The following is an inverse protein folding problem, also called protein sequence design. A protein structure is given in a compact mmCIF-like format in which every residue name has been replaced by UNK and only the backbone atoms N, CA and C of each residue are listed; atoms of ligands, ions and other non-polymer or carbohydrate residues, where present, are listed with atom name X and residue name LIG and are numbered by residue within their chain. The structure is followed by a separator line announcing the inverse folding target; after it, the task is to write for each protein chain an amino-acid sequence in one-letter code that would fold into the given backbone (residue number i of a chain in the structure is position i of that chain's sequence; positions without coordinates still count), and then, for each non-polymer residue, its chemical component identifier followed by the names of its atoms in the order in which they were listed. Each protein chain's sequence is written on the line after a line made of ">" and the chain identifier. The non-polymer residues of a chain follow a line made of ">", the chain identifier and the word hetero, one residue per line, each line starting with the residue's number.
data_IF_787271390433
#
_entry.id   IF_787271390433
#
_cell.length_a   1.000
_cell.length_b   1.000
_cell.length_c   1.000
_cell.angle_alpha   90.00
_cell.angle_beta   90.00
_cell.angle_gamma   90.00
#
_symmetry.space_group_name_H-M   'P 1'
#
loop_
_entity.id
_entity.type
_entity.pdbx_description
1 polymer ?
#
# COMPACT_ATOMS: atom_id res chain seq x y z
N UNK A 1 -20.17 -2.47 6.47
CA UNK A 1 -19.91 -1.67 8.10
C UNK A 1 -18.80 -0.98 8.17
N UNK A 2 -17.61 -2.20 7.77
CA UNK A 2 -16.72 -0.98 8.30
C UNK A 2 -15.78 -0.49 7.48
N UNK A 3 -16.38 -0.72 5.78
CA UNK A 3 -16.31 0.71 4.89
C UNK A 3 -16.88 1.58 4.98
N UNK A 4 -18.01 1.61 6.00
CA UNK A 4 -18.95 2.95 5.88
C UNK A 4 -18.24 4.03 7.21
N UNK A 5 -17.45 3.32 8.21
CA UNK A 5 -16.92 4.46 8.76
C UNK A 5 -15.67 5.25 8.10
N UNK A 6 -15.61 5.07 7.43
CA UNK A 6 -14.38 5.92 5.84
C UNK A 6 -15.42 7.34 5.89
N UNK A 7 -16.46 7.45 6.06
CA UNK A 7 -17.42 8.32 5.73
C UNK A 7 -17.85 9.11 6.93
N UNK A 8 -17.42 8.70 7.90
CA UNK A 8 -17.41 9.63 9.63
C UNK A 8 -17.01 10.97 9.39
N UNK A 9 -16.01 11.36 8.84
CA UNK A 9 -15.22 12.60 8.86
C UNK A 9 -16.06 13.32 7.88
N UNK A 10 -17.52 12.94 7.12
CA UNK A 10 -17.93 13.77 5.95
C UNK A 10 -19.47 14.09 6.50
N UNK A 11 -20.02 13.20 7.61
CA UNK A 11 -20.99 13.13 8.46
C UNK A 11 -21.22 14.69 8.85
N UNK A 12 -22.42 15.39 8.95
CA UNK A 12 -22.85 16.44 9.99
C UNK A 12 -23.35 15.37 10.72
N UNK A 13 -23.71 16.43 12.33
CA UNK A 13 -23.89 15.64 13.66
C UNK A 13 -25.38 15.07 13.09
N UNK A 14 -25.95 13.71 13.45
CA UNK A 14 -27.29 13.70 13.16
C UNK A 14 -28.01 13.19 11.95
N UNK A 15 -26.75 12.99 10.68
CA UNK A 15 -27.06 12.48 9.44
C UNK A 15 -26.95 11.17 9.21
N UNK A 16 -27.90 10.32 8.91
CA UNK A 16 -27.63 8.59 8.02
C UNK A 16 -26.55 8.97 7.03
N UNK A 17 -26.37 7.81 6.42
CA UNK A 17 -25.54 7.94 5.47
C UNK A 17 -26.77 8.56 4.56
N UNK A 18 -25.90 9.85 3.43
CA UNK A 18 -26.77 10.06 2.34
C UNK A 18 -26.60 9.17 1.00
N UNK A 19 -27.44 9.40 -0.37
CA UNK A 19 -27.16 8.28 -1.27
C UNK A 19 -25.92 8.26 -1.89
N UNK A 20 -24.69 9.77 -1.71
CA UNK A 20 -23.99 10.12 -2.39
C UNK A 20 -22.70 8.92 -1.56
N UNK A 21 -23.10 8.66 -0.29
CA UNK A 21 -22.09 8.03 0.79
C UNK A 21 -22.23 6.59 0.50
N UNK A 22 -23.49 6.01 -0.03
CA UNK A 22 -23.74 4.55 -0.47
C UNK A 22 -23.03 4.43 -1.30
N UNK A 23 -22.91 5.48 -2.59
CA UNK A 23 -22.63 5.58 -3.79
C UNK A 23 -21.01 5.54 -3.69
N UNK A 24 -20.14 6.16 -2.71
CA UNK A 24 -18.37 6.00 -2.30
C UNK A 24 -18.67 4.40 -1.63
N UNK A 25 -19.63 4.45 -0.58
CA UNK A 25 -19.03 2.71 -0.23
C UNK A 25 -18.65 1.50 -1.03
N UNK A 26 -20.03 2.02 -1.80
CA UNK A 26 -20.05 0.39 -2.94
C UNK A 26 -19.16 0.45 -4.27
N UNK A 27 -18.32 2.14 -4.40
CA UNK A 27 -16.96 1.53 -5.12
C UNK A 27 -15.83 1.86 -4.35
N UNK A 28 -15.81 1.91 -3.37
CA UNK A 28 -14.48 1.90 -2.89
C UNK A 28 -14.71 0.11 -2.33
N UNK A 29 -15.58 -0.58 -2.47
CA UNK A 29 -15.72 -2.27 -2.30
C UNK A 29 -15.46 -2.46 -3.73
N UNK A 30 -15.89 -2.25 -4.75
CA UNK A 30 -15.71 -2.39 -6.04
C UNK A 30 -14.13 -2.39 -6.13
N UNK A 31 -13.59 -1.52 -5.70
CA UNK A 31 -12.27 -1.40 -6.14
C UNK A 31 -11.52 -2.05 -5.45
N UNK A 32 -11.55 -2.53 -4.64
CA UNK A 32 -11.20 -3.59 -4.00
C UNK A 32 -11.20 -4.93 -3.90
N UNK A 33 -12.18 -5.17 -4.78
CA UNK A 33 -12.85 -7.06 -5.32
C UNK A 33 -13.81 -7.11 -3.66
N UNK A 34 -14.20 -6.80 -3.24
CA UNK A 34 -14.99 -7.37 -2.02
C UNK A 34 -16.29 -7.25 -1.98
N UNK A 35 -16.95 -7.15 -3.34
CA UNK A 35 -18.21 -7.02 -3.54
C UNK A 35 -19.05 -8.39 -2.92
N UNK A 36 -18.16 -9.81 -2.97
CA UNK A 36 -18.84 -11.15 -2.71
C UNK A 36 -18.70 -11.01 -1.18
N UNK A 37 -17.90 -10.40 -0.41
CA UNK A 37 -17.59 -10.11 1.00
C UNK A 37 -18.39 -9.73 2.03
N UNK A 38 -19.03 -8.69 1.56
CA UNK A 38 -20.11 -7.21 1.88
C UNK A 38 -20.43 -7.63 3.25
N UNK A 39 -21.21 -9.10 3.02
CA UNK A 39 -21.96 -9.60 4.06
C UNK A 39 -21.01 -10.26 5.36
N UNK A 40 -19.67 -10.38 4.96
CA UNK A 40 -19.32 -11.47 5.48
C UNK A 40 -17.86 -10.61 6.76
N UNK A 41 -18.10 -11.49 7.96
CA UNK A 41 -17.70 -10.47 9.34
C UNK A 41 -15.96 -10.33 8.99
N UNK A 42 -15.83 -9.06 9.25
CA UNK A 42 -14.02 -8.63 9.08
C UNK A 42 -13.28 -9.96 10.11
N UNK A 43 -13.50 -10.06 10.78
CA UNK A 43 -12.87 -10.96 11.77
C UNK A 43 -12.69 -12.79 11.06
N UNK A 44 -13.50 -12.84 10.39
CA UNK A 44 -13.69 -14.34 9.40
C UNK A 44 -13.39 -14.37 8.14
N UNK A 45 -12.40 -12.91 7.58
CA UNK A 45 -11.90 -12.50 6.88
C UNK A 45 -10.43 -13.56 6.80
N UNK A 46 -9.30 -13.57 5.40
CA UNK A 46 -8.17 -13.68 5.55
C UNK A 46 -7.65 -12.33 5.81
N UNK A 47 -6.26 -12.61 6.16
CA UNK A 47 -5.20 -11.29 5.98
C UNK A 47 -5.41 -10.76 5.07
N UNK A 48 -5.25 -11.07 3.59
CA UNK A 48 -5.32 -10.26 2.36
C UNK A 48 -7.01 -9.99 2.42
N UNK A 49 -7.51 -10.45 2.48
CA UNK A 49 -9.39 -9.77 2.42
C UNK A 49 -9.60 -8.62 3.59
N UNK A 50 -8.96 -9.02 4.82
CA UNK A 50 -9.06 -8.11 5.99
C UNK A 50 -8.23 -6.46 5.60
N UNK A 51 -6.92 -6.72 4.91
CA UNK A 51 -6.53 -5.62 4.56
C UNK A 51 -6.74 -4.98 3.06
N UNK A 52 -7.51 -5.66 2.29
CA UNK A 52 -8.43 -5.18 1.38
C UNK A 52 -9.65 -4.25 1.66
N UNK A 53 -9.94 -4.67 2.38
CA UNK A 53 -11.13 -3.75 3.66
C UNK A 53 -10.98 -3.02 4.30
N UNK A 54 -9.78 -2.48 4.76
CA UNK A 54 -9.32 -1.63 5.46
C UNK A 54 -8.62 -0.37 4.57
N UNK A 55 -7.95 -0.87 3.52
CA UNK A 55 -7.88 0.14 2.40
C UNK A 55 -9.04 0.78 1.40
N UNK A 56 -10.00 -0.33 1.38
CA UNK A 56 -11.54 0.24 1.08
C UNK A 56 -12.09 1.23 2.04
N UNK A 57 -12.10 1.24 2.87
CA UNK A 57 -12.18 2.16 4.04
C UNK A 57 -11.97 3.63 4.00
N UNK A 58 -10.40 3.20 4.01
CA UNK A 58 -9.53 4.65 3.65
C UNK A 58 -10.21 5.33 1.99
N UNK A 59 -9.78 4.50 1.44
CA UNK A 59 -10.77 4.95 -0.42
C UNK A 59 -12.44 6.01 0.23
N UNK A 60 -12.98 4.95 0.96
CA UNK A 60 -14.15 5.57 1.07
C UNK A 60 -14.10 7.36 1.76
N UNK A 61 -13.10 7.55 2.31
CA UNK A 61 -12.90 8.89 2.53
C UNK A 61 -12.80 9.97 1.67
N UNK A 62 -12.19 9.51 0.42
CA UNK A 62 -12.06 10.55 -0.96
C UNK A 62 -10.79 11.45 -0.89
N UNK A 63 -9.48 10.96 0.03
CA UNK A 63 -8.67 11.67 0.34
C UNK A 63 -7.78 11.94 -0.74
N UNK A 64 -7.13 12.45 -0.98
CA UNK A 64 -5.89 12.91 -1.93
C UNK A 64 -4.80 12.04 -1.65
N UNK A 65 -4.49 11.60 -0.51
CA UNK A 65 -3.25 11.29 -0.22
C UNK A 65 -3.96 9.79 0.25
N UNK A 66 -3.12 8.52 0.34
CA UNK A 66 -3.19 7.35 1.34
C UNK A 66 -2.06 7.18 1.89
N UNK A 67 -2.27 6.74 2.90
CA UNK A 67 -1.12 6.13 4.10
C UNK A 67 -1.46 4.54 4.21
N UNK A 68 -0.26 4.17 3.98
CA UNK A 68 0.10 2.67 4.42
C UNK A 68 0.74 2.19 5.07
N UNK A 69 1.03 2.14 6.37
CA UNK A 69 1.77 1.58 7.43
C UNK A 69 1.90 -0.10 6.96
N UNK A 70 2.95 -0.79 6.32
CA UNK A 70 3.36 -2.29 6.49
C UNK A 70 2.10 -2.69 5.53
N UNK A 71 1.80 -2.86 4.49
CA UNK A 71 0.19 -3.00 3.86
C UNK A 71 0.64 -5.02 3.76
N UNK A 72 2.11 -4.85 3.22
CA UNK A 72 2.00 -6.26 3.35
C UNK A 72 3.06 -7.34 4.89
N UNK A 73 2.79 -6.49 5.05
CA UNK A 73 3.08 -7.54 7.15
C UNK A 73 2.46 -8.34 6.90
N UNK A 74 2.84 -9.51 7.79
CA UNK A 74 2.50 -11.23 8.04
C UNK A 74 1.45 -11.80 6.79
N UNK A 75 1.38 -11.24 5.01
CA UNK A 75 0.74 -11.65 4.00
C UNK A 75 1.37 -12.87 3.73
N UNK A 76 0.94 -13.93 2.82
CA UNK A 76 1.95 -14.33 2.70
C UNK A 76 2.14 -13.66 1.00
N UNK A 77 3.37 -14.67 -0.06
CA UNK A 77 3.72 -13.90 -1.04
C UNK A 77 2.74 -13.14 -1.84
N UNK A 78 1.53 -14.54 -2.28
CA UNK A 78 0.40 -14.36 -3.26
C UNK A 78 -0.63 -12.93 -2.96
N UNK A 79 -0.47 -12.50 -1.16
CA UNK A 79 -1.48 -11.33 -0.97
C UNK A 79 -0.77 -10.44 -0.94
N UNK A 80 0.59 -10.35 -0.46
CA UNK A 80 1.22 -9.27 -0.75
C UNK A 80 1.37 -8.63 -1.93
N UNK A 81 2.17 -9.22 -2.96
CA UNK A 81 1.69 -8.79 -4.69
C UNK A 81 0.33 -8.52 -4.76
N UNK A 82 -0.73 -8.43 -4.52
CA UNK A 82 -2.02 -8.89 -4.88
C UNK A 82 -2.22 -7.12 -4.10
N UNK A 83 -2.21 -6.98 -2.75
CA UNK A 83 -2.16 -5.72 -2.16
C UNK A 83 -1.47 -4.71 -3.13
N UNK A 84 -0.13 -4.80 -3.50
CA UNK A 84 0.79 -3.68 -4.01
C UNK A 84 0.17 -3.42 -5.75
N UNK A 85 -0.16 -4.40 -6.52
CA UNK A 85 -0.49 -4.40 -7.70
C UNK A 85 -2.19 -3.56 -7.68
N UNK A 86 -2.87 -3.57 -6.10
CA UNK A 86 -4.54 -3.12 -6.20
C UNK A 86 -3.73 -1.43 -5.57
N UNK A 87 -2.89 -0.82 -4.98
CA UNK A 87 -2.58 0.00 -4.71
C UNK A 87 -2.10 0.64 -5.75
N UNK A 88 -0.92 0.06 -6.75
CA UNK A 88 -0.43 0.72 -7.68
C UNK A 88 -1.47 1.09 -8.84
N UNK A 89 -2.95 0.19 -9.13
CA UNK A 89 -4.03 0.72 -10.12
C UNK A 89 -4.91 1.89 -9.55
N UNK A 90 -4.63 1.85 -8.11
CA UNK A 90 -5.45 2.79 -7.45
C UNK A 90 -4.56 4.27 -7.87
N UNK A 91 -3.32 4.70 -7.62
CA UNK A 91 -2.50 5.17 -7.69
C UNK A 91 -2.63 6.00 -9.08
N UNK A 92 -2.38 4.97 -10.21
CA UNK A 92 -2.31 5.18 -11.94
C UNK A 92 -3.74 5.60 -11.98
N UNK A 93 -5.02 5.01 -11.30
CA UNK A 93 -6.71 5.23 -12.44
C UNK A 93 -6.85 6.39 -11.51
N UNK A 94 -6.79 6.34 -10.11
CA UNK A 94 -7.39 7.89 -9.38
C UNK A 94 -6.59 8.87 -8.95
N UNK A 95 -5.51 8.87 -9.37
CA UNK A 95 -4.63 10.33 -9.33
C UNK A 95 -4.33 10.26 -7.62
N UNK A 96 -4.34 9.03 -7.29
CA UNK A 96 -4.46 9.49 -5.18
C UNK A 96 -2.75 9.13 -5.10
N UNK A 97 -2.25 10.12 -4.50
CA UNK A 97 -1.13 9.86 -4.09
C UNK A 97 -0.90 8.50 -2.68
N UNK A 98 0.28 7.83 -2.48
CA UNK A 98 0.39 6.75 -1.99
C UNK A 98 1.56 6.90 -1.27
N UNK A 99 1.75 6.66 0.38
CA UNK A 99 2.95 6.74 0.96
C UNK A 99 2.40 5.52 1.32
N UNK A 100 3.92 4.57 1.18
CA UNK A 100 3.61 3.21 2.17
C UNK A 100 5.30 3.47 3.33
N UNK A 101 5.18 2.58 4.01
CA UNK A 101 5.91 1.68 4.44
C UNK A 101 6.15 0.37 3.96
N UNK A 102 7.21 0.09 3.69
CA UNK A 102 7.69 -1.32 3.12
C UNK A 102 9.25 -1.56 3.56
N UNK A 103 8.87 -3.00 3.83
CA UNK A 103 10.26 -3.37 4.56
C UNK A 103 11.22 -4.57 3.57
N UNK A 104 10.37 -5.11 2.60
CA UNK A 104 11.07 -5.86 1.74
C UNK A 104 11.99 -4.34 0.07
N UNK A 105 13.11 -4.52 -0.26
CA UNK A 105 13.63 -3.93 -1.19
C UNK A 105 12.93 -3.75 -2.63
N UNK A 106 12.89 -5.20 -2.86
CA UNK A 106 12.73 -5.48 -4.16
C UNK A 106 11.28 -4.93 -3.96
N UNK A 107 10.05 -4.99 -3.35
CA UNK A 107 8.48 -4.40 -3.36
C UNK A 107 9.14 -2.50 -3.72
N UNK A 108 9.85 -2.18 -2.79
CA UNK A 108 10.05 -0.68 -2.82
C UNK A 108 10.26 -0.42 -4.24
N UNK A 109 11.65 -1.08 -4.70
CA UNK A 109 12.06 -1.15 -6.24
C UNK A 109 10.73 -0.83 -7.01
N UNK A 110 10.23 -1.74 -7.31
CA UNK A 110 9.02 -2.23 -8.11
C UNK A 110 7.42 -1.44 -8.11
N UNK A 111 7.46 -1.27 -6.83
CA UNK A 111 6.10 -0.29 -6.63
C UNK A 111 6.26 0.99 -5.79
N UNK A 112 7.37 1.65 -6.56
CA UNK A 112 7.38 3.05 -5.83
C UNK A 112 8.49 3.97 -6.98
N UNK A 113 7.75 4.83 -6.77
CA UNK A 113 8.59 6.14 -7.81
C UNK A 113 9.84 6.71 -7.27
N UNK A 114 9.17 7.37 -5.95
CA UNK A 114 10.33 7.58 -5.04
C UNK A 114 10.33 7.09 -3.86
N UNK A 115 11.34 7.19 -3.50
CA UNK A 115 11.52 6.37 -1.88
C UNK A 115 12.30 7.36 -0.96
N UNK A 116 11.71 6.84 0.33
CA UNK A 116 12.75 7.75 1.33
C UNK A 116 13.28 7.00 2.01
N UNK A 117 14.63 6.72 1.89
CA UNK A 117 15.42 6.12 2.98
C UNK A 117 15.56 6.35 4.38
N UNK A 118 15.34 6.09 5.94
CA UNK A 118 15.04 6.19 6.90
C UNK A 118 16.39 5.47 7.76
N UNK A 119 16.73 6.07 8.65
CA UNK A 119 17.72 5.29 9.62
C UNK A 119 17.64 5.96 10.93
N UNK A 120 17.71 5.50 11.99
CA UNK A 120 17.33 6.21 13.12
C UNK A 120 16.99 7.28 13.57
N UNK A 121 15.49 6.83 13.09
CA UNK A 121 14.67 8.31 12.90
C UNK A 121 14.55 9.42 11.74
N UNK A 122 15.80 9.58 11.15
CA UNK A 122 16.16 10.30 10.22
C UNK A 122 16.24 9.77 8.49
N UNK A 123 15.73 10.89 7.78
CA UNK A 123 15.54 10.79 6.06
C UNK A 123 17.02 10.56 5.75
N UNK A 124 18.12 9.98 5.55
CA UNK A 124 19.27 9.63 4.75
C UNK A 124 19.15 9.78 3.30
N UNK A 125 18.49 9.71 2.89
CA UNK A 125 18.16 9.77 1.54
C UNK A 125 16.92 9.39 0.51
N UNK A 126 16.37 10.63 -0.25
CA UNK A 126 15.61 10.59 -0.95
C UNK A 126 15.39 10.65 -2.55
N UNK A 127 14.67 10.17 -3.65
CA UNK A 127 14.86 10.40 -4.73
C UNK A 127 13.91 8.84 -5.39
N UNK A 128 14.52 8.85 -6.80
CA UNK A 128 13.51 8.08 -7.81
C UNK A 128 14.17 6.67 -7.22
N UNK A 129 13.28 5.44 -7.05
CA UNK A 129 13.80 4.52 -6.08
C UNK A 129 14.96 3.65 -7.27
N UNK A 130 14.99 3.58 -8.45
CA UNK A 130 16.28 2.73 -9.04
C UNK A 130 17.28 4.03 -9.08
N UNK A 131 17.52 4.81 -8.64
CA UNK A 131 18.73 5.96 -8.36
C UNK A 131 18.82 5.60 -7.33
N UNK A 132 18.28 6.08 -5.80
CA UNK A 132 18.77 6.03 -4.66
C UNK A 132 19.41 4.29 -4.02
N UNK A 133 18.38 3.73 -4.69
CA UNK A 133 18.51 1.51 -3.85
C UNK A 133 19.87 1.39 -5.11
N UNK A 134 21.11 1.72 -3.94
CA UNK A 134 22.00 0.96 -4.75
C UNK A 134 23.34 0.26 -3.93
N UNK A 135 23.84 -0.60 -4.32
CA UNK A 135 24.46 -1.46 -3.19
C UNK A 135 25.50 -0.49 -2.38
N UNK A 136 25.97 0.57 -2.28
CA UNK A 136 26.43 1.08 -1.50
C UNK A 136 25.48 1.91 -0.22
N UNK A 137 23.96 2.15 -0.49
CA UNK A 137 22.91 2.54 0.78
C UNK A 137 23.01 1.38 1.11
N UNK A 138 22.56 0.07 0.21
CA UNK A 138 21.63 -1.05 1.00
C UNK A 138 23.45 -1.67 2.33
N UNK A 139 24.61 -1.56 1.78
CA UNK A 139 25.44 -2.37 2.47
C UNK A 139 25.76 -0.78 3.80
N UNK A 140 25.78 -0.03 3.46
CA UNK A 140 25.65 1.59 4.28
C UNK A 140 24.03 1.49 5.26
N UNK A 141 23.57 1.12 5.19
CA UNK A 141 22.05 1.48 5.92
C UNK A 141 21.54 -0.02 6.31
N UNK A 142 21.76 -1.10 5.76
CA UNK A 142 21.11 -2.30 5.95
C UNK A 142 22.16 -3.74 6.52
N UNK A 143 23.52 -3.19 6.21
CA UNK A 143 24.42 -3.79 6.69
C UNK A 143 24.84 -5.05 5.44
N UNK A 144 24.08 -5.54 4.23
CA UNK A 144 23.86 -6.22 3.86
C UNK A 144 24.81 -6.60 2.30
N UNK A 145 25.40 -6.96 2.64
CA UNK A 145 25.96 -7.52 0.37
C UNK A 145 25.16 -8.10 -0.22
N UNK A 146 25.64 -7.64 -1.92
CA UNK A 146 24.73 -8.46 -2.41
C UNK A 146 25.43 -8.16 -3.87
N UNK A 147 24.23 -8.13 -4.84
CA UNK A 147 24.03 -7.67 -6.31
C UNK A 147 22.27 -6.73 -6.36
N UNK A 148 22.78 -5.80 -7.60
CA UNK A 148 21.43 -5.09 -8.29
C UNK A 148 21.60 -5.95 -9.51
N UNK A 149 20.49 -6.71 -10.17
CA UNK A 149 20.30 -7.15 -11.21
C UNK A 149 19.34 -6.51 -12.14
N UNK A 150 19.74 -6.15 -13.57
CA UNK A 150 18.63 -5.20 -14.32
C UNK A 150 18.27 -6.61 -15.22
N UNK A 151 17.23 -6.49 -15.05
CA UNK A 151 16.84 -7.55 -15.91
C UNK A 151 15.35 -7.07 -17.12
N UNK A 152 15.89 -6.68 -18.28
CA UNK A 152 14.89 -5.99 -19.51
C UNK A 152 14.03 -4.88 -19.05
N UNK A 153 13.31 -5.17 -17.95
CA UNK A 153 12.44 -3.64 -17.30
C UNK A 153 12.04 -3.44 -15.86
N UNK A 154 13.21 -4.82 -15.56
CA UNK A 154 12.71 -5.09 -13.38
C UNK A 154 14.12 -4.62 -13.22
N UNK A 155 14.34 -3.82 -12.17
CA UNK A 155 15.55 -4.18 -11.35
C UNK A 155 15.37 -4.83 -10.32
N UNK A 156 16.16 -5.56 -9.60
CA UNK A 156 16.17 -6.92 -8.37
C UNK A 156 17.46 -6.59 -7.91
N UNK A 157 17.34 -6.78 -6.13
CA UNK A 157 18.27 -7.01 -5.13
C UNK A 157 18.45 -8.43 -5.12
N UNK A 158 19.69 -8.22 -5.45
CA UNK A 158 19.38 -10.77 -4.71
C UNK A 158 20.96 -10.36 -3.04
N UNK A 159 20.73 -10.57 -2.28
CA UNK A 159 21.16 -10.50 -0.84
C UNK A 159 22.18 -11.36 -1.14
N UNK A 160 23.53 -11.33 -1.16
CA UNK A 160 24.55 -12.68 -1.09
C UNK A 160 24.86 -12.87 0.49
N UNK A 161 25.16 -12.06 1.22
CA UNK A 161 25.61 -12.50 2.57
C UNK A 161 25.59 -10.82 3.64
N UNK A 162 25.63 -11.23 4.69
CA UNK A 162 25.87 -10.46 6.05
C UNK A 162 27.04 -9.97 6.59
#
# INVERSE_FOLDING_TARGET
>A
ELVSYGRIPHKKYFQGNNESDDEIIEWAIKRTGLQSLKDKAVMSMSGGERQRAFIAMALAQKSEILFLDEPTTYLDIYHQVEILELVKELNEESNLTVVMVLHDINQAIKYSDNVIVMKSGQAIASGKANEVINMNLLNDVYKIGGFINEMEEETVFVPLKL
#
